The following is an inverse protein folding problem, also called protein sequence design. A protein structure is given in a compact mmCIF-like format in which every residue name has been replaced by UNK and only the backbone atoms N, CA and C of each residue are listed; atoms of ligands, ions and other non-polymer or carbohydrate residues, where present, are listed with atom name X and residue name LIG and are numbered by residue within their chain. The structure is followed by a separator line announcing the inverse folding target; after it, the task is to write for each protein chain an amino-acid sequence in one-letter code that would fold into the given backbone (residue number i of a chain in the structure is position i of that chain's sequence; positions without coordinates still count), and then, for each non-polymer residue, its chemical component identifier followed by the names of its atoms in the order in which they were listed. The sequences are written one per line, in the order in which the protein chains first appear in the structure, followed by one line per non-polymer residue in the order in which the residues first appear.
data_IF_902360678056
#
_entry.id   IF_902360678056
#
_cell.length_a   1.000
_cell.length_b   1.000
_cell.length_c   1.000
_cell.angle_alpha   90.00
_cell.angle_beta   90.00
_cell.angle_gamma   90.00
#
_symmetry.space_group_name_H-M   'P 1'
#
loop_
_entity.id
_entity.type
_entity.pdbx_description
1 polymer ?
#
# COMPACT_ATOMS: atom_id res chain seq x y z
N UNK A 1 12.63 -8.54 21.67
CA UNK A 1 12.49 -8.36 19.87
C UNK A 1 12.08 -9.93 19.38
N UNK A 2 10.70 -9.76 18.96
CA UNK A 2 10.22 -10.46 18.05
C UNK A 2 11.33 -11.00 17.35
N UNK A 3 11.61 -12.23 17.08
CA UNK A 3 12.51 -12.91 15.84
C UNK A 3 11.99 -12.17 14.44
N UNK A 4 13.16 -12.00 13.77
CA UNK A 4 12.60 -11.43 12.42
C UNK A 4 11.97 -12.83 11.35
N UNK A 5 11.95 -13.51 11.58
CA UNK A 5 11.49 -14.52 11.12
C UNK A 5 9.65 -15.06 12.02
N UNK A 6 9.32 -14.34 12.67
CA UNK A 6 8.00 -14.45 13.24
C UNK A 6 7.30 -13.54 12.28
N UNK A 7 6.72 -14.64 11.02
CA UNK A 7 6.03 -14.16 9.97
C UNK A 7 4.55 -14.25 10.59
N UNK A 8 3.81 -13.32 10.74
CA UNK A 8 2.49 -13.33 10.86
C UNK A 8 1.62 -14.11 10.37
N UNK A 9 1.93 -15.15 10.72
CA UNK A 9 1.37 -16.76 10.42
C UNK A 9 -0.52 -16.50 10.19
N UNK A 10 -0.90 -17.29 8.92
CA UNK A 10 -2.40 -16.90 8.73
C UNK A 10 -3.53 -17.42 9.61
N UNK A 11 -2.87 -18.30 10.63
CA UNK A 11 -4.09 -19.51 11.44
C UNK A 11 -3.93 -18.04 13.11
N UNK A 12 -3.06 -17.84 13.05
CA UNK A 12 -3.09 -16.40 13.85
C UNK A 12 -3.85 -15.04 13.83
N UNK A 13 -3.36 -14.35 11.99
CA UNK A 13 -4.40 -13.21 11.24
C UNK A 13 -5.65 -13.52 11.51
N UNK A 14 -6.18 -14.38 11.58
CA UNK A 14 -7.21 -15.47 11.10
C UNK A 14 -8.03 -15.13 12.70
N UNK A 15 -7.24 -15.68 13.89
CA UNK A 15 -7.97 -15.72 14.97
C UNK A 15 -7.91 -14.07 15.72
N UNK A 16 -7.27 -13.24 15.28
CA UNK A 16 -7.43 -11.96 15.72
C UNK A 16 -8.11 -11.02 14.46
N UNK A 17 -8.54 -11.10 13.52
CA UNK A 17 -8.95 -10.34 12.52
C UNK A 17 -10.05 -10.85 11.66
N UNK A 18 -10.51 -12.09 11.70
CA UNK A 18 -11.07 -13.18 11.33
C UNK A 18 -10.59 -13.04 9.89
N UNK A 19 -11.67 -14.52 9.58
CA UNK A 19 -10.98 -15.06 7.84
C UNK A 19 -10.88 -13.99 6.66
N UNK A 20 -12.49 -13.19 6.79
CA UNK A 20 -12.41 -12.60 5.85
C UNK A 20 -11.69 -11.48 5.72
N UNK A 21 -11.30 -11.01 6.30
CA UNK A 21 -10.02 -9.70 6.76
C UNK A 21 -9.02 -10.16 6.37
N UNK A 22 -8.30 -11.00 7.03
CA UNK A 22 -7.44 -12.47 7.22
C UNK A 22 -7.23 -12.33 5.57
N UNK A 23 -7.87 -12.88 4.92
CA UNK A 23 -8.05 -13.98 3.46
C UNK A 23 -7.65 -12.55 2.12
N UNK A 24 -8.14 -11.82 2.33
CA UNK A 24 -8.60 -10.10 1.67
C UNK A 24 -6.93 -9.39 1.94
N UNK A 25 -6.65 -9.39 3.22
CA UNK A 25 -5.63 -8.65 3.69
C UNK A 25 -4.35 -9.72 2.83
N UNK A 26 -4.21 -10.76 3.01
CA UNK A 26 -3.18 -11.67 2.28
C UNK A 26 -3.07 -11.49 0.94
N UNK A 27 -4.60 -11.69 0.12
CA UNK A 27 -4.17 -11.76 -1.32
C UNK A 27 -3.54 -9.96 -1.75
N UNK A 28 -3.85 -8.96 -1.30
CA UNK A 28 -3.17 -7.57 -0.99
C UNK A 28 -2.05 -8.01 -0.92
N UNK A 29 -1.05 -8.46 0.02
CA UNK A 29 -0.01 -7.96 0.27
C UNK A 29 0.82 -9.33 -0.23
N UNK A 30 0.01 -10.77 -0.71
CA UNK A 30 0.35 -11.28 -1.86
C UNK A 30 0.54 -10.85 -3.14
N UNK A 31 -0.31 -10.17 -3.52
CA UNK A 31 -0.48 -8.93 -4.96
C UNK A 31 0.57 -8.11 -5.31
N UNK A 32 0.53 -7.25 -3.87
CA UNK A 32 1.85 -6.51 -4.09
C UNK A 32 2.86 -6.62 -3.87
N UNK A 33 3.59 -8.34 -2.95
CA UNK A 33 4.98 -8.34 -2.97
C UNK A 33 5.08 -9.05 -4.69
N UNK A 34 4.33 -9.49 -5.25
CA UNK A 34 4.49 -10.06 -6.55
C UNK A 34 5.30 -9.02 -7.53
N UNK A 35 4.89 -7.68 -7.27
CA UNK A 35 5.39 -6.52 -8.12
C UNK A 35 7.07 -6.62 -8.14
N UNK A 36 7.48 -7.32 -6.90
CA UNK A 36 8.68 -7.42 -6.67
C UNK A 36 9.27 -5.75 -6.90
N UNK A 37 8.93 -4.59 -5.69
CA UNK A 37 9.62 -3.42 -6.01
C UNK A 37 10.63 -3.32 -5.56
N UNK A 38 11.68 -2.40 -5.78
CA UNK A 38 12.56 -2.15 -5.14
C UNK A 38 12.63 -0.73 -3.89
N UNK A 39 13.13 -0.97 -2.80
CA UNK A 39 13.08 -0.32 -1.45
C UNK A 39 12.55 1.26 -1.90
N UNK A 40 13.50 2.02 -3.02
CA UNK A 40 13.16 3.04 -3.44
C UNK A 40 11.63 3.29 -4.18
N UNK A 41 10.91 2.41 -4.70
CA UNK A 41 9.89 2.45 -5.39
C UNK A 41 9.05 2.13 -3.82
N UNK A 42 8.88 1.13 -3.45
CA UNK A 42 8.44 1.29 -1.87
C UNK A 42 8.30 2.73 -1.31
N UNK A 43 9.22 3.24 -1.16
CA UNK A 43 9.30 4.41 -0.15
C UNK A 43 8.49 5.64 -0.82
N UNK A 44 8.76 5.68 -2.23
CA UNK A 44 7.63 6.92 -3.31
C UNK A 44 6.54 6.43 -3.01
N UNK A 45 5.80 4.89 -3.36
CA UNK A 45 4.79 4.49 -3.45
C UNK A 45 4.13 4.91 -2.02
N UNK A 46 4.49 4.99 -1.09
CA UNK A 46 4.17 5.41 0.73
C UNK A 46 3.92 6.51 0.89
N UNK A 47 5.00 7.47 0.24
CA UNK A 47 4.83 9.17 0.07
C UNK A 47 3.68 9.72 -0.31
N UNK A 48 3.77 8.64 -1.91
CA UNK A 48 2.26 9.32 -2.67
C UNK A 48 1.06 9.03 -2.52
N UNK A 49 0.93 7.37 -2.02
CA UNK A 49 -0.32 7.14 -1.09
C UNK A 49 -0.88 7.51 -0.11
N UNK A 50 0.27 8.21 1.32
CA UNK A 50 -0.05 8.99 2.38
C UNK A 50 -0.46 10.77 1.95
N UNK A 51 -0.10 11.41 0.65
CA UNK A 51 -0.28 12.57 -0.04
C UNK A 51 -1.68 12.27 -0.94
N UNK A 52 -2.08 11.26 -1.58
CA UNK A 52 -3.09 11.09 -2.16
C UNK A 52 -4.33 10.31 -1.49
N UNK A 53 -4.38 9.81 -0.50
CA UNK A 53 -5.49 9.38 0.12
C UNK A 53 -5.71 9.91 1.51
N UNK A 54 -4.94 10.63 2.13
CA UNK A 54 -4.94 11.29 3.57
C UNK A 54 -5.70 12.01 3.72
N UNK A 55 -6.73 12.86 4.69
CA UNK A 55 -8.10 13.76 4.81
C UNK A 55 -7.63 14.20 6.03
N UNK A 56 -7.86 15.58 5.98
CA UNK A 56 -8.38 15.96 7.55
C UNK A 56 -7.24 16.81 7.71
N UNK A 57 -5.86 17.12 6.62
CA UNK A 57 -4.91 17.68 7.19
C UNK A 57 -4.61 19.20 7.40
N UNK A 58 -3.50 19.79 7.52
CA UNK A 58 -3.52 20.83 8.52
C UNK A 58 -3.40 21.81 6.97
N UNK A 59 -2.69 21.79 6.13
CA UNK A 59 -2.52 22.26 4.58
C UNK A 59 -2.40 21.91 3.95
N UNK A 60 -3.48 21.57 3.26
CA UNK A 60 -3.69 20.51 1.80
C UNK A 60 -2.94 21.30 0.79
N UNK A 61 -2.69 22.32 0.64
CA UNK A 61 -2.13 22.64 -0.05
C UNK A 61 -0.50 22.31 -0.45
N UNK A 62 0.15 22.59 0.16
CA UNK A 62 1.60 22.01 0.46
C UNK A 62 1.02 20.21 0.50
N UNK A 63 0.23 19.72 0.57
CA UNK A 63 -0.17 18.14 0.64
C UNK A 63 -0.23 18.06 -1.03
N UNK A 64 -0.95 18.91 -2.02
CA UNK A 64 -1.27 18.49 -3.14
C UNK A 64 0.18 18.91 -3.92
N UNK A 65 1.11 19.75 -3.45
CA UNK A 65 2.27 20.16 -3.95
C UNK A 65 3.41 18.68 -3.78
N UNK A 66 3.07 18.09 -2.71
CA UNK A 66 4.03 17.19 -2.35
C UNK A 66 3.21 16.11 -3.50
N UNK A 67 1.52 15.48 -3.15
CA UNK A 67 1.68 14.92 -4.09
C UNK A 67 1.79 14.60 -5.66
N UNK A 68 2.11 15.91 -6.17
CA UNK A 68 2.75 16.01 -7.57
C UNK A 68 4.10 15.57 -7.57
N UNK A 69 4.86 16.22 -6.70
CA UNK A 69 5.85 16.13 -6.17
C UNK A 69 6.52 14.17 -6.36
N UNK A 70 5.26 13.58 -5.31
CA UNK A 70 6.02 12.41 -5.08
C UNK A 70 5.25 11.25 -6.31
N UNK A 71 4.02 12.07 -6.59
CA UNK A 71 3.76 11.07 -8.10
C UNK A 71 4.68 10.64 -9.73
N UNK A 72 5.67 12.19 -9.28
CA UNK A 72 6.10 12.49 -10.53
C UNK A 72 7.59 11.79 -10.33
N UNK A 73 8.08 12.18 -8.98
CA UNK A 73 9.56 11.02 -8.49
C UNK A 73 9.48 9.47 -8.60
N UNK A 74 8.25 8.93 -8.86
CA UNK A 74 7.59 7.29 -8.74
C UNK A 74 7.65 6.88 -10.24
N UNK A 75 6.97 8.01 -10.57
CA UNK A 75 6.92 7.54 -12.69
C UNK A 75 8.40 7.15 -12.77
N UNK A 76 9.06 8.21 -12.62
CA UNK A 76 10.32 8.26 -13.19
C UNK A 76 11.16 7.46 -12.61
N UNK A 77 11.07 6.68 -11.36
CA UNK A 77 12.05 5.28 -10.90
C UNK A 77 11.49 4.35 -11.33
N UNK A 78 10.34 4.02 -11.26
CA UNK A 78 9.54 3.28 -12.12
C UNK A 78 10.04 3.15 -13.76
N UNK A 79 10.37 4.08 -14.60
CA UNK A 79 10.90 4.24 -15.89
C UNK A 79 12.01 4.01 -15.77
N UNK A 80 12.69 4.13 -15.40
CA UNK A 80 14.45 4.11 -14.67
C UNK A 80 14.58 2.51 -14.25
N UNK A 81 14.11 2.31 -13.88
CA UNK A 81 13.64 0.55 -13.47
C UNK A 81 13.45 -0.13 -14.73
N UNK A 82 13.05 0.44 -15.91
CA UNK A 82 12.27 -0.13 -17.01
C UNK A 82 11.19 -1.22 -17.13
N UNK A 83 10.30 -0.23 -15.71
CA UNK A 83 8.81 -0.99 -15.79
C UNK A 83 8.16 -0.75 -16.99
N UNK A 84 7.42 -1.54 -17.13
CA UNK A 84 6.54 -1.44 -18.82
C UNK A 84 5.23 -0.70 -18.30
N UNK A 85 4.38 -0.17 -19.32
CA UNK A 85 3.17 -0.01 -19.28
C UNK A 85 2.28 -0.84 -18.63
N UNK A 86 2.21 -2.07 -18.88
CA UNK A 86 1.36 -3.00 -17.99
C UNK A 86 1.78 -3.48 -16.93
N UNK A 87 2.64 -3.22 -16.59
CA UNK A 87 3.65 -2.82 -15.18
C UNK A 87 2.98 -2.14 -14.14
N UNK A 88 2.93 -0.46 -14.89
CA UNK A 88 2.50 0.51 -14.22
C UNK A 88 0.89 0.25 -14.16
N UNK A 89 0.15 0.06 -14.86
CA UNK A 89 -1.03 0.25 -14.92
C UNK A 89 -1.51 -0.77 -13.72
N UNK A 90 -1.31 -2.23 -13.67
CA UNK A 90 -1.56 -2.93 -13.14
C UNK A 90 -0.62 -2.71 -10.98
N UNK A 91 -0.29 -2.40 -10.89
CA UNK A 91 0.62 -1.77 -10.20
C UNK A 91 -0.16 -0.35 -9.18
N UNK A 92 -0.36 0.87 -10.36
CA UNK A 92 -1.51 1.67 -10.08
C UNK A 92 -2.76 1.28 -9.57
N UNK A 93 -3.09 0.22 -10.52
CA UNK A 93 -4.35 -0.36 -10.15
C UNK A 93 -4.15 -1.17 -8.77
N UNK A 94 -3.75 -1.59 -8.30
CA UNK A 94 -3.41 -2.83 -6.76
C UNK A 94 -3.29 -1.19 -5.39
N UNK A 95 -2.36 -0.32 -5.82
CA UNK A 95 -2.49 0.96 -4.91
C UNK A 95 -3.63 1.77 -4.67
N UNK A 96 -4.60 1.44 -5.82
CA UNK A 96 -5.96 2.62 -5.54
C UNK A 96 -6.36 2.32 -4.79
N UNK A 97 -6.73 0.40 -4.57
CA UNK A 97 -7.23 -0.28 -3.37
C UNK A 97 -6.81 0.06 -2.07
N UNK A 98 -6.12 0.70 -1.85
CA UNK A 98 -5.65 0.53 -0.24
C UNK A 98 -6.37 1.29 0.59
N UNK A 99 -7.51 2.67 0.25
CA UNK A 99 -8.08 2.97 1.26
C UNK A 99 -9.36 2.12 1.52
N UNK A 100 -9.39 0.91 0.70
CA UNK A 100 -10.81 0.06 0.80
C UNK A 100 -10.22 -0.95 1.85
N UNK A 101 -8.87 -1.36 1.69
CA UNK A 101 -7.97 -1.99 2.75
C UNK A 101 -7.76 -1.60 4.19
N UNK A 102 -7.43 -0.37 3.93
CA UNK A 102 -7.95 0.11 5.09
C UNK A 102 -9.04 0.55 5.79
N UNK A 103 -10.60 0.71 5.29
CA UNK A 103 -11.65 0.41 6.00
C UNK A 103 -11.76 -1.10 6.19
N UNK A 104 -11.44 -1.82 5.91
CA UNK A 104 -11.64 -3.48 5.65
C UNK A 104 -11.02 -3.53 7.22
N UNK A 105 -9.91 -3.09 7.73
CA UNK A 105 -8.95 -3.17 9.00
C UNK A 105 -10.33 -2.19 10.17
N UNK A 106 -11.16 -1.01 9.77
CA UNK A 106 -11.91 -0.50 10.73
C UNK A 106 -13.26 -0.70 10.88
N UNK A 107 -13.46 -1.54 9.87
CA UNK A 107 -15.04 -2.43 10.09
C UNK A 107 -15.04 -3.31 10.74
N UNK A 108 -13.47 -4.23 11.31
CA UNK A 108 -14.01 -4.76 12.60
C UNK A 108 -14.29 -4.76 13.81
N UNK A 109 -16.07 -4.91 14.10
CA UNK A 109 -17.26 -4.30 15.16
C UNK A 109 -16.31 -5.56 15.82
N UNK A 110 -15.62 -4.93 17.58
CA UNK A 110 -15.27 -5.79 18.32
C UNK A 110 -16.89 -5.52 19.12
N UNK A 111 -17.82 -6.56 18.46
CA UNK A 111 -18.96 -7.40 19.38
C UNK A 111 -18.39 -8.40 19.97
#
# INVERSE_FOLDING_TARGET
MLDENVQFDKKVASIILGDDVQNRTFKYSSKMASFKLTEVEVALSAAFIFTTFSKNLLNMDVVKELNEYYGRALYYVLTLNKRNKDFLENYIGELCKLPQMNKLCLDVNYG
#
